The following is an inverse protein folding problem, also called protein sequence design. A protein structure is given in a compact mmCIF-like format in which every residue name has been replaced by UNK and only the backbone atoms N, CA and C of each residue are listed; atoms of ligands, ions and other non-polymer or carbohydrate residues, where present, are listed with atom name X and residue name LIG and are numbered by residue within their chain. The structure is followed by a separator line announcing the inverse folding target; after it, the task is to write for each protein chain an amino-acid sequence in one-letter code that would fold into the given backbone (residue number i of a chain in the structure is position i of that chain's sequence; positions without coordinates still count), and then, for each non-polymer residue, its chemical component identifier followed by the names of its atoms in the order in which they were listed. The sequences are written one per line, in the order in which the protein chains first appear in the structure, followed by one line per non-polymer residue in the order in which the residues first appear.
data_IF_994411923458
#
_entry.id   IF_994411923458
#
_cell.length_a   1.000
_cell.length_b   1.000
_cell.length_c   1.000
_cell.angle_alpha   90.00
_cell.angle_beta   90.00
_cell.angle_gamma   90.00
#
_symmetry.space_group_name_H-M   'P 1'
#
loop_
_entity.id
_entity.type
_entity.pdbx_description
1 polymer ?
#
# COMPACT_ATOMS: atom_id res chain seq x y z
N UNK A 1 -18.65 5.38 8.74
CA UNK A 1 -17.76 5.69 9.50
C UNK A 1 -16.29 5.90 8.31
N UNK A 2 -16.31 5.20 7.43
CA UNK A 2 -15.63 4.98 5.91
C UNK A 2 -15.30 6.23 5.60
N UNK A 3 -16.63 7.02 5.10
CA UNK A 3 -16.59 8.69 4.79
C UNK A 3 -16.00 9.54 5.32
N UNK A 4 -15.43 9.60 6.88
CA UNK A 4 -15.38 10.09 7.94
C UNK A 4 -13.50 10.22 7.81
N UNK A 5 -13.71 9.36 7.62
CA UNK A 5 -12.05 8.45 7.75
C UNK A 5 -11.45 9.03 6.27
N UNK A 6 -11.93 8.73 5.01
CA UNK A 6 -11.86 8.76 4.11
C UNK A 6 -11.53 11.00 3.81
N UNK A 7 -12.41 11.84 4.06
CA UNK A 7 -12.51 12.74 4.40
C UNK A 7 -11.08 13.67 4.83
N UNK A 8 -10.97 13.46 6.02
CA UNK A 8 -9.63 13.37 6.79
C UNK A 8 -8.62 13.04 6.05
N UNK A 9 -8.21 11.97 5.62
CA UNK A 9 -7.09 11.61 4.88
C UNK A 9 -7.09 12.55 3.39
N UNK A 10 -8.16 12.73 2.89
CA UNK A 10 -8.10 13.87 1.74
C UNK A 10 -7.58 15.22 2.08
N UNK A 11 -8.33 15.67 3.04
CA UNK A 11 -7.50 17.25 3.54
C UNK A 11 -6.18 16.96 4.01
N UNK A 12 -5.55 16.06 4.74
CA UNK A 12 -4.08 16.10 5.14
C UNK A 12 -3.60 15.72 3.89
N UNK A 13 -3.93 14.69 2.96
CA UNK A 13 -3.00 14.45 1.63
C UNK A 13 -2.13 15.41 1.13
N UNK A 14 -2.21 16.65 0.87
CA UNK A 14 -1.01 17.51 0.63
C UNK A 14 0.38 17.55 1.74
N UNK A 15 0.18 17.51 2.62
CA UNK A 15 1.36 16.90 3.71
C UNK A 15 2.01 15.67 3.74
N UNK A 16 1.09 14.87 3.32
CA UNK A 16 1.34 13.44 3.05
C UNK A 16 2.56 13.32 1.50
N UNK A 17 1.59 13.59 1.23
CA UNK A 17 3.04 13.72 -0.36
C UNK A 17 4.02 14.73 -0.28
N UNK A 18 4.23 15.84 0.37
CA UNK A 18 5.48 16.30 0.69
C UNK A 18 6.41 15.65 1.60
N UNK A 19 5.68 14.70 2.63
CA UNK A 19 6.70 13.81 3.13
C UNK A 19 7.19 12.54 2.30
N UNK A 20 6.15 12.29 1.55
CA UNK A 20 6.82 11.08 0.42
C UNK A 20 7.77 11.46 -0.06
N UNK A 21 7.66 12.28 -0.86
CA UNK A 21 8.68 13.49 -1.88
C UNK A 21 10.03 13.66 -1.29
N UNK A 22 10.54 13.94 -0.02
CA UNK A 22 11.12 13.47 0.48
C UNK A 22 11.64 12.58 1.27
N UNK A 23 11.13 11.17 1.51
CA UNK A 23 11.30 9.80 1.67
C UNK A 23 12.12 9.72 0.87
N UNK A 24 11.49 9.84 -0.88
CA UNK A 24 11.80 8.95 -1.67
C UNK A 24 13.81 9.58 -2.34
N UNK A 25 13.51 10.77 -2.18
CA UNK A 25 14.91 12.01 -2.49
C UNK A 25 15.78 11.56 -1.57
N UNK A 26 15.43 11.08 -0.29
CA UNK A 26 16.64 10.47 0.82
C UNK A 26 17.19 9.44 0.93
N UNK A 27 18.05 8.71 -0.11
CA UNK A 27 19.04 8.13 -0.39
C UNK A 27 18.64 7.14 1.10
N UNK A 28 19.49 7.02 1.87
CA UNK A 28 19.46 6.31 3.26
C UNK A 28 18.05 5.82 3.98
N UNK A 29 16.95 6.31 3.56
CA UNK A 29 15.57 6.37 3.58
C UNK A 29 15.50 5.17 2.68
N UNK A 30 15.77 5.42 1.50
CA UNK A 30 15.43 4.30 0.46
C UNK A 30 15.97 3.37 0.69
N UNK A 31 16.79 3.14 0.94
CA UNK A 31 18.60 2.49 1.01
C UNK A 31 17.68 1.09 2.37
N UNK A 32 17.23 1.81 3.77
CA UNK A 32 16.94 1.37 4.94
C UNK A 32 15.52 0.67 4.61
N UNK A 33 14.93 1.11 3.15
CA UNK A 33 13.67 0.02 3.53
C UNK A 33 13.70 -0.96 2.42
N UNK A 34 14.04 -0.63 1.28
CA UNK A 34 14.75 -1.77 0.48
C UNK A 34 15.23 -2.29 0.78
N UNK A 35 16.24 -2.58 2.01
CA UNK A 35 16.82 -3.50 2.57
C UNK A 35 16.00 -4.36 3.56
N UNK A 36 14.99 -3.39 4.12
CA UNK A 36 13.93 -4.53 5.01
C UNK A 36 12.74 -5.05 4.06
N UNK A 37 12.40 -4.42 3.24
CA UNK A 37 11.41 -5.48 2.17
C UNK A 37 11.97 -6.39 1.68
N UNK A 38 13.68 -6.55 1.15
CA UNK A 38 14.23 -7.69 0.73
C UNK A 38 14.11 -8.53 1.88
N UNK A 39 14.86 -8.24 3.08
CA UNK A 39 14.58 -9.08 4.48
C UNK A 39 13.51 -9.87 4.52
N UNK A 40 12.31 -9.17 4.63
CA UNK A 40 10.97 -9.86 4.89
C UNK A 40 10.85 -10.43 4.00
N UNK A 41 10.80 -9.73 2.69
CA UNK A 41 10.06 -10.83 1.15
C UNK A 41 10.68 -11.81 0.83
N UNK A 42 11.45 -11.69 0.70
CA UNK A 42 12.34 -12.86 0.09
C UNK A 42 13.18 -12.50 -1.38
N UNK A 43 14.12 -13.71 -1.85
CA UNK A 43 14.19 -13.04 -3.29
C UNK A 43 13.20 -13.26 -4.79
N UNK A 44 12.33 -13.91 -4.22
CA UNK A 44 11.38 -14.80 -5.26
C UNK A 44 10.15 -13.46 -5.67
N UNK A 45 9.60 -13.52 -6.70
CA UNK A 45 8.83 -12.26 -7.02
C UNK A 45 7.66 -12.78 -6.40
N UNK A 46 7.04 -11.91 -6.00
CA UNK A 46 5.70 -12.32 -5.06
C UNK A 46 4.43 -11.14 -5.55
N UNK A 47 3.15 -11.65 -5.56
CA UNK A 47 2.24 -11.03 -5.62
C UNK A 47 1.57 -10.18 -4.20
N UNK A 48 1.75 -8.87 -4.57
CA UNK A 48 1.64 -8.02 -3.45
C UNK A 48 0.17 -6.48 -3.39
N UNK A 49 -0.39 -7.30 -2.63
CA UNK A 49 -1.54 -5.99 -1.78
C UNK A 49 -0.78 -4.77 -0.80
N UNK A 50 -1.18 -3.75 -1.30
CA UNK A 50 -0.73 -2.83 0.03
C UNK A 50 -2.06 -1.93 -0.07
N UNK A 51 -2.10 -1.99 1.87
CA UNK A 51 -3.25 -1.36 2.13
C UNK A 51 -2.90 -0.59 3.07
N UNK A 52 -3.94 0.59 2.27
CA UNK A 52 -3.24 2.31 2.80
C UNK A 52 -2.01 2.33 2.30
N UNK A 53 -1.85 2.60 0.83
CA UNK A 53 -0.53 3.11 -0.08
C UNK A 53 0.17 4.54 0.59
N UNK A 54 -1.08 5.31 1.05
CA UNK A 54 -0.73 6.89 1.17
C UNK A 54 -0.16 7.29 -0.54
N UNK A 55 0.59 8.18 -0.77
CA UNK A 55 1.26 8.36 -2.12
C UNK A 55 2.23 7.65 -2.45
N UNK A 56 2.39 5.99 -2.22
CA UNK A 56 2.95 5.25 -2.75
C UNK A 56 4.50 4.69 -2.72
N UNK A 57 5.10 5.45 -1.30
CA UNK A 57 6.10 4.75 -1.23
C UNK A 57 6.57 3.70 -1.51
N UNK A 58 6.14 2.72 -0.33
CA UNK A 58 6.17 1.07 0.22
C UNK A 58 5.99 0.48 -1.32
N UNK A 59 5.16 0.97 -2.30
CA UNK A 59 4.42 0.68 -3.26
C UNK A 59 6.04 0.20 -4.30
N UNK A 60 6.57 2.01 -4.55
CA UNK A 60 7.30 2.30 -5.28
C UNK A 60 8.47 0.76 -4.99
N UNK A 61 9.24 0.73 -3.45
CA UNK A 61 10.35 -0.05 -3.41
C UNK A 61 10.12 -1.31 -3.59
N UNK A 62 8.91 -1.61 -3.31
CA UNK A 62 7.93 -3.42 -3.62
C UNK A 62 8.33 -3.36 -5.25
N UNK A 63 7.69 -2.33 -5.76
CA UNK A 63 8.10 -2.61 -7.10
C UNK A 63 9.62 -2.60 -7.85
N UNK A 64 10.05 -1.95 -7.24
CA UNK A 64 11.63 -1.88 -7.67
C UNK A 64 12.44 -3.19 -7.61
N UNK A 65 11.77 -3.87 -6.60
CA UNK A 65 12.35 -5.53 -5.96
C UNK A 65 11.87 -6.48 -7.14
N UNK A 66 11.07 -5.99 -8.11
CA UNK A 66 10.92 -6.58 -8.92
C UNK A 66 9.12 -7.68 -8.46
N UNK A 67 8.64 -7.12 -7.65
CA UNK A 67 7.50 -7.80 -7.35
C UNK A 67 6.01 -6.59 -7.89
N UNK A 68 5.32 -7.86 -8.02
CA UNK A 68 4.05 -7.19 -8.43
C UNK A 68 2.68 -6.67 -7.66
N UNK A 69 2.60 -5.45 -7.54
CA UNK A 69 2.01 -4.57 -6.71
C UNK A 69 1.15 -4.32 -7.06
N UNK A 70 -0.05 -4.38 -6.50
CA UNK A 70 -1.62 -3.46 -6.41
C UNK A 70 -1.53 -2.75 -5.30
N UNK A 71 -1.75 -1.92 -4.96
CA UNK A 71 -1.89 -0.94 -4.08
C UNK A 71 -3.27 0.17 -4.01
N UNK A 72 -3.74 0.12 -2.86
CA UNK A 72 -5.14 0.60 -2.25
C UNK A 72 -5.24 1.28 -1.22
N UNK A 73 -5.96 2.92 -1.60
CA UNK A 73 -6.26 3.76 -0.56
C UNK A 73 -7.92 3.83 -0.44
N UNK A 74 -8.45 4.59 0.19
CA UNK A 74 -9.74 5.03 0.85
C UNK A 74 -9.89 6.46 0.06
N UNK A 75 -9.00 7.03 -0.05
CA UNK A 75 -8.95 8.19 -0.73
C UNK A 75 -8.63 8.92 -1.91
N UNK A 76 -9.77 8.97 -2.96
CA UNK A 76 -9.50 9.20 -4.50
C UNK A 76 -8.71 10.02 -4.40
N UNK A 77 -8.44 11.15 -3.21
CA UNK A 77 -7.26 12.39 -3.29
C UNK A 77 -5.54 11.79 -3.45
N UNK A 78 -6.02 11.07 -2.68
CA UNK A 78 -4.41 10.55 -2.29
C UNK A 78 -4.18 8.82 -3.82
N UNK A 79 -5.31 8.62 -3.88
CA UNK A 79 -5.19 7.42 -4.98
C UNK A 79 -4.48 8.13 -6.43
N UNK A 80 -4.96 9.52 -6.74
CA UNK A 80 -4.27 10.39 -7.54
C UNK A 80 -3.37 10.58 -7.48
N UNK A 81 -2.75 10.99 -6.22
CA UNK A 81 -0.95 11.23 -5.82
C UNK A 81 -0.17 10.09 -5.83
N UNK A 82 -0.78 8.99 -5.87
CA UNK A 82 0.01 7.87 -5.69
C UNK A 82 0.13 7.59 -7.40
N UNK A 83 -0.73 7.38 -8.21
CA UNK A 83 -0.74 7.10 -9.22
C UNK A 83 0.30 7.94 -10.39
N UNK A 84 0.20 9.71 -9.50
CA UNK A 84 0.99 10.41 -10.34
C UNK A 84 2.46 10.13 -10.02
N UNK A 85 2.93 9.40 -8.76
CA UNK A 85 4.26 9.20 -7.90
C UNK A 85 4.64 7.58 -8.92
N UNK A 86 3.71 7.04 -9.06
CA UNK A 86 4.05 5.67 -10.28
C UNK A 86 4.51 6.38 -11.05
N UNK A 87 4.44 7.37 -12.36
CA UNK A 87 4.26 7.65 -13.42
C UNK A 87 5.88 8.67 -13.13
N UNK A 88 5.67 8.89 -12.28
CA UNK A 88 7.33 10.23 -11.74
C UNK A 88 8.04 9.43 -11.88
N UNK A 89 8.27 8.06 -11.03
CA UNK A 89 9.47 6.72 -10.80
C UNK A 89 9.10 6.33 -11.91
N UNK A 90 8.69 5.83 -12.60
CA UNK A 90 8.79 4.62 -13.70
C UNK A 90 8.03 3.30 -13.10
N UNK A 91 7.41 3.42 -12.48
CA UNK A 91 6.57 2.26 -11.66
C UNK A 91 5.49 1.71 -12.48
N UNK A 92 5.32 0.36 -12.09
CA UNK A 92 3.77 -0.17 -13.02
C UNK A 92 3.15 -0.61 -11.48
N UNK A 93 2.63 0.09 -10.81
CA UNK A 93 1.82 -0.85 -10.16
C UNK A 93 0.36 0.02 -9.83
N UNK A 94 -0.67 -0.86 -10.33
CA UNK A 94 -2.03 -0.73 -9.99
C UNK A 94 -2.65 0.31 -9.15
N UNK A 95 -2.99 0.87 -8.77
CA UNK A 95 -3.82 1.89 -7.47
C UNK A 95 -5.22 2.00 -7.99
N UNK A 96 -5.80 1.89 -6.46
CA UNK A 96 -7.37 1.31 -6.77
C UNK A 96 -7.87 2.53 -5.35
N UNK A 97 -8.98 3.11 -5.38
CA UNK A 97 -9.52 3.53 -4.61
C UNK A 97 -10.36 2.24 -3.95
N UNK A 98 -10.34 2.35 -2.59
CA UNK A 98 -10.91 1.15 -2.35
C UNK A 98 -10.74 0.98 -0.45
N UNK A 99 -12.14 0.47 -0.15
CA UNK A 99 -12.72 0.31 1.59
C UNK A 99 -10.82 -1.26 1.82
N UNK A 100 -10.12 -0.91 2.53
CA UNK A 100 -8.97 -1.63 3.36
C UNK A 100 -9.66 -2.48 4.21
N UNK A 101 -10.94 -2.20 4.92
CA UNK A 101 -11.41 -3.10 5.75
C UNK A 101 -12.03 -4.42 4.72
N UNK A 102 -13.09 -3.93 3.88
CA UNK A 102 -14.06 -4.74 2.97
C UNK A 102 -13.49 -5.74 1.87
N UNK A 103 -12.37 -4.59 1.48
CA UNK A 103 -11.38 -5.52 -0.14
C UNK A 103 -12.67 -5.71 -0.94
N UNK A 104 -13.71 -5.01 -1.14
CA UNK A 104 -14.60 -5.35 -2.16
C UNK A 104 -14.19 -5.74 -3.56
N UNK A 105 -13.32 -5.42 -4.24
CA UNK A 105 -12.74 -5.68 -5.51
C UNK A 105 -11.52 -7.00 -5.53
N UNK A 106 -11.25 -7.07 -3.98
CA UNK A 106 -10.06 -8.37 -3.78
C UNK A 106 -11.33 -10.01 -4.15
N UNK A 107 -10.32 -10.62 -4.91
CA UNK A 107 -10.44 -11.86 -4.88
C UNK A 107 -9.94 -12.74 -3.83
N UNK A 108 -10.73 -13.75 -3.28
CA UNK A 108 -10.01 -14.78 -2.62
C UNK A 108 -8.78 -15.63 -3.18
N UNK A 109 -7.74 -15.88 -1.90
CA UNK A 109 -6.66 -16.47 -2.18
C UNK A 109 -5.43 -15.90 -3.47
N UNK A 110 -5.51 -14.65 -3.54
CA UNK A 110 -5.11 -13.86 -5.24
C UNK A 110 -3.60 -13.57 -4.70
N UNK A 111 -3.19 -13.46 -3.03
CA UNK A 111 -1.92 -12.56 -2.70
C UNK A 111 -0.98 -13.11 -2.00
N UNK A 112 -0.14 -13.12 -2.26
CA UNK A 112 1.11 -14.07 -1.38
C UNK A 112 1.60 -13.14 -0.12
N UNK A 113 1.41 -11.62 -0.23
CA UNK A 113 1.68 -10.36 0.80
C UNK A 113 0.87 -9.93 0.87
N UNK A 114 0.12 -9.33 1.87
CA UNK A 114 -0.32 -8.12 2.51
C UNK A 114 0.59 -6.97 2.98
N UNK A 115 0.81 -5.95 2.18
CA UNK A 115 2.04 -4.83 2.99
C UNK A 115 1.28 -4.08 3.42
N UNK A 116 1.19 -3.59 4.50
CA UNK A 116 0.58 -2.52 5.23
C UNK A 116 1.38 -1.42 6.42
N UNK A 117 2.09 -0.49 5.97
CA UNK A 117 2.82 0.47 6.84
C UNK A 117 1.44 1.63 7.64
N UNK A 118 1.79 2.19 8.63
CA UNK A 118 1.15 3.07 9.36
C UNK A 118 -0.50 3.61 9.29
N UNK A 119 -1.37 2.42 8.23
CA UNK A 119 -2.19 2.50 7.95
C UNK A 119 -3.67 1.47 8.97
N UNK A 120 -2.95 0.39 9.66
CA UNK A 120 -3.85 -0.65 10.42
C UNK A 120 -4.65 0.27 12.02
N UNK A 121 -3.93 1.25 12.54
CA UNK A 121 -4.76 2.02 13.61
C UNK A 121 -5.82 2.88 13.07
N UNK A 122 -5.45 3.42 11.77
CA UNK A 122 -7.00 3.91 11.18
C UNK A 122 -7.95 3.39 10.16
N UNK A 123 -7.82 1.63 10.50
CA UNK A 123 -9.38 1.09 10.45
C UNK A 123 -10.51 1.81 10.58
N UNK A 124 -11.15 1.16 10.32
CA UNK A 124 -12.53 1.31 11.34
C UNK A 124 -12.95 0.01 11.98
N UNK A 125 -12.93 -1.39 11.97
CA UNK A 125 -13.07 -2.40 12.22
C UNK A 125 -11.81 -3.33 11.75
N UNK A 126 -11.07 -3.02 12.44
CA UNK A 126 -9.87 -3.86 12.29
C UNK A 126 -9.84 -5.29 12.07
N UNK A 127 -10.58 -6.00 13.16
CA UNK A 127 -10.84 -7.27 13.31
C UNK A 127 -11.56 -7.73 11.91
N UNK A 128 -12.21 -7.41 11.52
CA UNK A 128 -12.68 -7.33 9.96
C UNK A 128 -12.36 -7.41 9.30
N UNK A 129 -11.32 -6.47 9.01
CA UNK A 129 -10.22 -6.37 8.32
C UNK A 129 -9.30 -7.44 8.07
N UNK A 130 -8.98 -7.34 8.96
CA UNK A 130 -7.85 -8.96 9.16
C UNK A 130 -8.44 -10.19 8.72
N UNK A 131 -9.74 -10.92 9.00
CA UNK A 131 -10.42 -11.85 9.03
C UNK A 131 -10.18 -11.85 7.25
N UNK A 132 -10.90 -10.13 6.30
CA UNK A 132 -10.62 -10.41 4.85
C UNK A 132 -9.51 -10.37 4.44
N UNK A 133 -8.67 -9.99 5.44
CA UNK A 133 -7.33 -9.92 4.43
C UNK A 133 -6.80 -11.41 4.67
N UNK A 134 -7.15 -12.43 5.53
CA UNK A 134 -6.38 -13.65 5.59
C UNK A 134 -7.08 -14.29 4.26
N UNK A 135 -8.57 -14.08 4.37
CA UNK A 135 -9.30 -14.60 2.85
C UNK A 135 -8.74 -14.03 1.29
N UNK A 136 -7.80 -13.18 1.40
CA UNK A 136 -7.27 -12.67 -0.15
C UNK A 136 -6.23 -13.49 -0.14
N UNK A 137 -5.35 -13.86 0.82
CA UNK A 137 -4.12 -14.46 0.98
C UNK A 137 -4.17 -15.71 0.51
N UNK A 138 -3.37 -16.22 -0.51
CA UNK A 138 -2.85 -17.56 -0.48
C UNK A 138 -2.23 -18.41 0.44
N UNK A 139 -2.55 -19.70 0.21
CA UNK A 139 -2.29 -20.46 1.52
C UNK A 139 -0.90 -20.33 1.34
N UNK A 140 -0.55 -20.07 3.24
CA UNK A 140 0.70 -19.54 3.27
C UNK A 140 1.40 -18.26 3.02
N UNK A 141 0.39 -17.34 2.90
CA UNK A 141 1.16 -15.91 2.70
C UNK A 141 0.40 -15.21 4.13
N UNK A 142 1.11 -14.18 4.26
CA UNK A 142 1.61 -13.15 5.09
C UNK A 142 0.96 -11.66 5.09
N UNK A 143 0.78 -11.30 6.29
CA UNK A 143 0.96 -9.64 6.43
C UNK A 143 2.29 -9.48 7.24
#
# INVERSE_FOLDING_TARGET
MFEKIENKWTEDSGDYDDMIQKQLSNKRTVSYWTKELKRLLGPEPLRILEVGCGPGFMSIIAARLGHDVKAIDGSSRIVEKARRNMRQYHQQVEICEEDGVTLPLEQEQSYDVILSRDAVWTLYDPEKAFRRWKAVLKPGGRI
#
